data_IF_143984826426
#
_entry.id   IF_143984826426
#
_cell.length_a   1.000
_cell.length_b   1.000
_cell.length_c   1.000
_cell.angle_alpha   90.00
_cell.angle_beta   90.00
_cell.angle_gamma   90.00
#
_symmetry.space_group_name_H-M   'P 1'
#
loop_
_entity.id
_entity.type
_entity.pdbx_description
1 polymer ?
#
# COMPACT_ATOMS: atom_id res chain seq x y z
N UNK A 1 -28.08 30.94 -79.33
CA UNK A 1 -27.80 31.71 -78.27
C UNK A 1 -27.74 30.64 -76.51
N UNK A 2 -26.15 30.44 -76.70
CA UNK A 2 -25.69 31.20 -75.44
C UNK A 2 -26.15 30.51 -74.12
N UNK A 3 -25.16 30.03 -73.54
CA UNK A 3 -25.00 29.62 -72.09
C UNK A 3 -26.40 29.12 -70.69
N UNK A 4 -25.68 27.17 -70.77
CA UNK A 4 -25.94 26.97 -69.67
C UNK A 4 -25.15 25.83 -69.62
N UNK A 5 -23.66 25.43 -69.41
CA UNK A 5 -23.16 24.90 -69.44
C UNK A 5 -22.10 24.80 -68.32
N UNK A 6 -22.00 25.57 -67.03
CA UNK A 6 -21.12 25.72 -66.23
C UNK A 6 -21.72 25.71 -64.61
N UNK A 7 -22.22 24.78 -64.39
CA UNK A 7 -22.80 24.60 -62.90
C UNK A 7 -22.91 22.98 -62.43
N UNK A 8 -22.64 22.07 -63.56
CA UNK A 8 -22.53 20.59 -62.96
C UNK A 8 -21.25 20.37 -62.40
N UNK A 9 -20.28 21.08 -63.00
CA UNK A 9 -18.32 20.44 -62.30
C UNK A 9 -18.20 20.48 -60.95
N UNK A 10 -18.76 21.86 -60.26
CA UNK A 10 -18.30 21.54 -58.33
C UNK A 10 -19.17 21.08 -57.86
N UNK A 11 -20.37 20.55 -58.37
CA UNK A 11 -21.02 19.52 -56.62
C UNK A 11 -20.48 18.03 -56.53
N UNK A 12 -19.01 17.63 -57.92
CA UNK A 12 -18.69 16.18 -57.69
C UNK A 12 -17.32 16.05 -56.93
N UNK A 13 -16.95 17.48 -56.20
CA UNK A 13 -15.18 17.73 -56.16
C UNK A 13 -15.94 17.77 -54.00
N UNK A 14 -16.47 17.68 -53.92
CA UNK A 14 -16.51 17.95 -52.24
C UNK A 14 -17.59 16.75 -51.61
N UNK A 15 -17.43 15.61 -52.29
CA UNK A 15 -17.85 14.42 -52.00
C UNK A 15 -17.12 13.21 -51.44
N UNK A 16 -15.32 13.53 -51.64
CA UNK A 16 -14.47 12.65 -51.81
C UNK A 16 -13.46 12.77 -50.52
N UNK A 17 -13.43 13.63 -49.66
CA UNK A 17 -12.53 14.24 -48.96
C UNK A 17 -12.90 14.35 -47.10
N UNK A 18 -14.26 12.89 -46.90
CA UNK A 18 -14.23 12.40 -45.60
C UNK A 18 -14.58 11.40 -45.36
N UNK A 19 -12.85 10.69 -45.52
CA UNK A 19 -12.38 9.44 -45.00
C UNK A 19 -12.34 10.14 -43.40
N UNK A 20 -13.06 9.81 -43.09
CA UNK A 20 -12.42 9.58 -41.50
C UNK A 20 -11.76 8.73 -41.33
N UNK A 21 -10.59 8.89 -40.90
CA UNK A 21 -9.39 8.05 -40.58
C UNK A 21 -10.11 8.04 -39.00
N UNK A 22 -11.03 6.46 -38.53
CA UNK A 22 -10.96 6.67 -37.06
C UNK A 22 -9.28 6.06 -36.72
N UNK A 23 -8.76 6.76 -36.53
CA UNK A 23 -7.59 6.12 -35.46
C UNK A 23 -8.03 5.84 -34.16
N UNK A 24 -8.34 4.86 -34.24
CA UNK A 24 -8.78 3.83 -33.32
C UNK A 24 -7.75 4.33 -31.95
N UNK A 25 -7.57 5.23 -31.01
CA UNK A 25 -6.69 5.66 -30.25
C UNK A 25 -6.81 4.26 -29.65
N UNK A 26 -5.82 3.41 -29.32
CA UNK A 26 -5.41 1.76 -28.94
C UNK A 26 -5.60 2.84 -27.56
N UNK A 27 -6.20 2.46 -26.31
CA UNK A 27 -6.15 3.01 -25.04
C UNK A 27 -5.05 2.90 -24.29
N UNK A 28 -4.00 4.03 -24.16
CA UNK A 28 -2.88 3.66 -23.29
C UNK A 28 -3.12 2.52 -22.21
N UNK A 29 -1.73 1.52 -22.48
CA UNK A 29 -1.90 0.78 -20.93
C UNK A 29 -2.15 1.44 -19.69
N UNK A 30 -3.09 0.97 -19.33
CA UNK A 30 -3.06 1.51 -17.87
C UNK A 30 -2.41 0.90 -16.77
N UNK A 31 -1.46 0.14 -17.15
CA UNK A 31 -0.40 -0.73 -15.84
C UNK A 31 1.10 -0.80 -16.63
N UNK A 32 1.56 0.32 -17.45
CA UNK A 32 2.50 0.27 -17.91
C UNK A 32 3.82 -0.64 -17.91
N UNK A 33 4.27 -0.22 -16.07
CA UNK A 33 5.58 -0.82 -15.07
C UNK A 33 4.88 -2.65 -14.86
N UNK A 34 3.59 -2.82 -15.01
CA UNK A 34 3.49 -4.07 -15.59
C UNK A 34 4.19 -5.39 -16.75
N UNK A 35 4.23 -6.24 -17.11
CA UNK A 35 4.31 -7.09 -18.16
C UNK A 35 3.63 -7.60 -18.09
N UNK A 36 3.43 -7.94 -19.80
CA UNK A 36 2.17 -8.39 -20.26
C UNK A 36 1.58 -10.05 -19.85
N UNK A 37 1.62 -10.15 -18.55
CA UNK A 37 1.19 -11.20 -18.26
C UNK A 37 -0.23 -12.37 -17.82
N UNK A 38 0.06 -13.28 -17.14
CA UNK A 38 -1.33 -13.73 -16.80
C UNK A 38 -2.17 -12.74 -15.77
N UNK A 39 -0.95 -12.09 -14.30
CA UNK A 39 -1.43 -11.36 -13.39
C UNK A 39 -2.05 -10.23 -13.73
N UNK A 40 -1.21 -9.84 -14.83
CA UNK A 40 -2.00 -8.11 -15.29
C UNK A 40 -3.33 -8.46 -16.06
N UNK A 41 -3.55 -9.50 -16.63
CA UNK A 41 -4.33 -9.66 -17.48
C UNK A 41 -5.72 -9.83 -16.64
N UNK A 42 -5.39 -10.61 -15.75
CA UNK A 42 -6.66 -11.28 -14.77
C UNK A 42 -6.79 -9.87 -13.95
N UNK A 43 -6.31 -8.82 -13.29
CA UNK A 43 -6.43 -7.58 -12.69
C UNK A 43 -7.64 -6.93 -13.73
N UNK A 44 -7.06 -6.54 -14.95
CA UNK A 44 -7.57 -5.90 -15.81
C UNK A 44 -9.21 -6.37 -16.32
N UNK A 45 -8.83 -7.74 -16.46
CA UNK A 45 -9.97 -8.57 -16.76
C UNK A 45 -11.32 -8.36 -15.59
N UNK A 46 -10.62 -8.33 -14.43
CA UNK A 46 -11.77 -8.57 -13.15
C UNK A 46 -12.55 -7.10 -13.22
N UNK A 47 -11.08 -5.99 -13.68
CA UNK A 47 -11.71 -4.70 -12.96
C UNK A 47 -13.09 -3.97 -14.44
N UNK A 48 -12.57 -4.76 -15.49
CA UNK A 48 -13.72 -4.27 -16.54
C UNK A 48 -14.66 -4.38 -16.07
N UNK A 49 -14.74 -6.55 -15.74
CA UNK A 49 -16.10 -7.08 -15.77
C UNK A 49 -16.93 -6.38 -14.26
N UNK A 50 -16.12 -5.99 -14.02
CA UNK A 50 -17.54 -5.43 -12.43
C UNK A 50 -17.69 -3.93 -12.99
N UNK A 51 -16.93 -3.24 -12.97
CA UNK A 51 -17.56 -2.10 -13.95
C UNK A 51 -18.27 -1.77 -14.92
N UNK A 52 -18.20 -2.58 -15.75
CA UNK A 52 -19.60 -2.68 -17.05
C UNK A 52 -20.41 -3.22 -16.77
N UNK A 53 -21.09 -2.17 -16.96
CA UNK A 53 -22.76 -2.14 -16.52
C UNK A 53 -23.55 -3.14 -18.09
N UNK A 54 -24.36 -3.51 -17.33
CA UNK A 54 -25.10 -5.01 -17.50
C UNK A 54 -24.05 -6.22 -17.80
N UNK A 55 -22.55 -6.42 -17.15
CA UNK A 55 -22.59 -7.40 -16.71
C UNK A 55 -22.70 -8.15 -15.63
N UNK A 56 -22.82 -9.24 -15.94
CA UNK A 56 -23.78 -9.90 -14.69
C UNK A 56 -22.73 -10.19 -13.40
N UNK A 57 -21.66 -9.46 -13.09
CA UNK A 57 -20.07 -9.84 -12.58
C UNK A 57 -20.83 -7.96 -11.64
N UNK A 58 -21.46 -6.76 -12.61
CA UNK A 58 -21.34 -5.04 -12.31
C UNK A 58 -21.54 -5.25 -10.62
N UNK A 59 -20.99 -4.53 -10.39
CA UNK A 59 -20.79 -3.73 -9.01
C UNK A 59 -20.98 -2.27 -8.85
N UNK A 60 -22.08 -1.68 -8.19
CA UNK A 60 -22.05 -0.11 -8.03
C UNK A 60 -20.60 0.55 -7.65
N UNK A 61 -20.68 1.84 -7.85
CA UNK A 61 -19.20 2.26 -7.60
C UNK A 61 -19.12 2.62 -5.64
N UNK A 62 -20.44 2.90 -5.27
CA UNK A 62 -20.59 2.35 -4.12
C UNK A 62 -19.82 1.50 -2.88
N UNK A 63 -19.83 0.27 -3.87
CA UNK A 63 -19.55 -0.80 -3.50
C UNK A 63 -18.12 -1.39 -4.01
N UNK A 64 -17.38 -0.43 -4.69
CA UNK A 64 -16.14 -1.15 -4.99
C UNK A 64 -15.26 -1.10 -4.22
N UNK A 65 -14.85 -1.38 -3.00
CA UNK A 65 -13.82 -1.36 -2.43
C UNK A 65 -13.07 -2.02 -2.51
N UNK A 66 -11.67 -1.77 -2.74
CA UNK A 66 -10.38 -1.83 -2.51
C UNK A 66 -9.63 -2.23 -1.27
N UNK A 67 -8.84 -2.89 -1.22
CA UNK A 67 -7.85 -2.62 0.18
C UNK A 67 -6.70 -3.47 0.10
N UNK A 68 -5.72 -2.97 0.47
CA UNK A 68 -3.78 -2.93 0.09
C UNK A 68 -3.65 -2.90 1.61
N UNK A 69 -2.63 -4.35 1.69
CA UNK A 69 -1.50 -4.11 2.90
C UNK A 69 -0.51 -3.39 2.02
N UNK A 70 0.40 -2.36 3.13
CA UNK A 70 1.40 -1.45 3.01
C UNK A 70 2.75 -2.23 2.77
N UNK A 71 3.20 -2.51 4.17
CA UNK A 71 4.27 -3.05 3.75
C UNK A 71 4.50 -4.66 2.77
N UNK A 72 5.67 -4.49 2.08
CA UNK A 72 5.79 -5.59 1.17
C UNK A 72 4.55 -5.64 -0.21
N UNK A 73 3.79 -4.58 0.01
CA UNK A 73 2.29 -4.64 -1.21
C UNK A 73 2.79 -3.65 -1.68
N UNK A 74 2.31 -2.13 -1.03
CA UNK A 74 2.61 -0.71 -1.76
C UNK A 74 4.04 0.08 -2.02
N UNK A 75 4.93 -0.68 -0.26
CA UNK A 75 6.18 -0.18 -0.52
C UNK A 75 7.48 -0.98 0.24
N UNK A 76 8.51 -0.95 -0.09
CA UNK A 76 9.82 -2.00 0.61
C UNK A 76 9.86 -2.28 1.65
N UNK A 77 10.18 -3.46 2.30
CA UNK A 77 10.12 -3.68 3.51
C UNK A 77 11.29 -4.86 4.46
N UNK A 78 12.20 -4.75 3.28
CA UNK A 78 13.87 -5.13 3.85
C UNK A 78 14.36 -3.93 3.97
N UNK A 79 14.98 -4.34 4.56
CA UNK A 79 15.89 -5.42 5.76
C UNK A 79 14.97 -5.42 7.23
N UNK A 80 14.04 -4.49 6.84
CA UNK A 80 13.43 -4.29 7.96
C UNK A 80 12.09 -3.31 7.33
N UNK A 81 10.92 -3.38 9.00
CA UNK A 81 9.74 -2.67 8.51
C UNK A 81 10.09 -1.25 9.01
N UNK A 82 9.71 -0.81 7.82
CA UNK A 82 10.48 1.23 7.92
C UNK A 82 10.05 2.08 9.46
N UNK A 83 9.01 1.84 10.23
CA UNK A 83 8.61 2.08 10.98
C UNK A 83 9.32 1.32 11.93
N UNK A 84 9.44 0.53 12.14
CA UNK A 84 10.92 0.17 13.24
C UNK A 84 12.02 0.62 12.55
N UNK A 85 12.55 0.75 11.60
CA UNK A 85 14.16 1.66 11.55
C UNK A 85 13.50 2.68 11.88
N UNK A 86 12.22 3.81 11.83
CA UNK A 86 11.80 5.14 12.63
C UNK A 86 12.30 5.24 14.31
N UNK A 87 11.62 3.90 14.69
CA UNK A 87 11.20 3.67 16.27
C UNK A 87 12.83 3.21 16.81
N UNK A 88 13.61 2.76 15.92
CA UNK A 88 15.36 2.42 16.34
C UNK A 88 16.16 4.05 16.19
N UNK A 89 15.92 5.06 15.77
CA UNK A 89 16.74 6.19 15.04
C UNK A 89 16.08 7.23 15.95
N UNK A 90 14.70 6.56 16.57
CA UNK A 90 14.07 7.38 17.68
C UNK A 90 14.81 7.18 18.77
N UNK A 91 14.81 5.98 19.60
CA UNK A 91 15.88 5.74 20.42
C UNK A 91 17.02 6.17 20.72
N UNK A 92 17.77 6.32 19.45
CA UNK A 92 19.04 6.34 19.35
C UNK A 92 19.25 8.28 19.96
N UNK A 93 18.01 8.88 19.29
CA UNK A 93 18.05 10.42 19.30
C UNK A 93 17.90 10.71 20.93
N UNK A 94 17.17 10.07 20.98
CA UNK A 94 16.75 10.12 22.84
C UNK A 94 17.50 9.95 23.66
N UNK A 95 18.68 8.61 23.43
CA UNK A 95 19.28 8.16 24.46
C UNK A 95 20.37 9.12 25.10
N UNK A 96 20.72 10.06 25.13
CA UNK A 96 21.12 11.34 25.63
C UNK A 96 20.83 11.87 26.78
N UNK A 97 19.31 11.50 26.62
CA UNK A 97 18.49 12.20 27.89
C UNK A 97 17.83 10.41 28.91
N UNK A 98 18.45 9.34 28.23
CA UNK A 98 18.27 8.38 28.90
C UNK A 98 19.55 6.93 29.22
N UNK A 99 20.36 7.84 30.21
CA UNK A 99 22.02 7.29 30.12
C UNK A 99 21.55 5.45 30.91
N UNK A 100 20.38 5.07 31.03
CA UNK A 100 20.12 3.88 31.96
C UNK A 100 19.71 2.85 30.02
N UNK A 101 19.30 3.22 29.32
CA UNK A 101 19.38 2.79 28.08
C UNK A 101 20.51 1.98 27.41
N UNK A 102 21.81 2.53 27.97
CA UNK A 102 23.09 1.86 27.68
C UNK A 102 22.60 0.36 28.30
N UNK A 103 22.15 -0.17 29.40
CA UNK A 103 22.63 -1.13 30.02
C UNK A 103 21.30 -2.22 30.14
N UNK A 104 19.77 -1.40 29.77
CA UNK A 104 18.73 -2.19 29.58
C UNK A 104 18.01 -2.15 28.31
N UNK A 105 17.96 -3.94 28.54
CA UNK A 105 16.79 -4.21 27.11
C UNK A 105 15.53 -3.49 27.23
N UNK A 106 15.17 -3.42 25.98
CA UNK A 106 15.70 -3.79 24.55
C UNK A 106 16.42 -2.58 24.19
N UNK A 107 16.64 -1.23 24.85
CA UNK A 107 17.42 -0.48 23.93
C UNK A 107 18.64 -0.44 24.02
N UNK A 108 19.44 -1.00 24.87
CA UNK A 108 20.55 -1.77 25.06
C UNK A 108 21.23 -2.47 23.57
N UNK A 109 20.12 -3.33 22.74
CA UNK A 109 20.24 -3.78 21.99
C UNK A 109 20.27 -3.05 20.46
N UNK A 110 19.31 -2.28 20.72
CA UNK A 110 19.02 -0.86 19.84
C UNK A 110 20.49 -0.36 19.42
N UNK A 111 20.73 0.59 20.47
CA UNK A 111 22.07 1.15 20.69
C UNK A 111 23.34 0.09 20.20
N UNK A 112 23.62 -0.22 20.17
CA UNK A 112 24.77 -1.82 19.58
C UNK A 112 24.06 -2.17 18.62
N UNK A 113 23.25 -1.82 17.96
CA UNK A 113 22.85 -2.26 16.46
C UNK A 113 22.72 -3.66 16.61
N UNK A 114 22.77 -4.55 18.18
CA UNK A 114 22.54 -5.81 17.98
C UNK A 114 20.73 -6.33 17.53
N UNK A 115 20.50 -6.74 16.06
CA UNK A 115 19.24 -7.25 15.64
C UNK A 115 19.25 -8.45 16.62
N UNK A 116 19.90 -9.23 16.90
CA UNK A 116 19.64 -10.53 17.55
C UNK A 116 19.10 -10.65 18.74
N UNK A 117 19.83 -9.54 19.33
CA UNK A 117 19.69 -9.35 21.19
C UNK A 117 17.75 -8.39 20.96
N UNK A 118 18.32 -7.86 19.84
CA UNK A 118 16.07 -7.22 19.66
C UNK A 118 15.47 -8.14 19.59
N UNK A 119 15.56 -9.10 18.34
CA UNK A 119 14.48 -9.81 18.43
C UNK A 119 14.42 -11.04 19.46
N UNK A 120 15.50 -11.38 20.26
CA UNK A 120 15.36 -12.18 21.32
C UNK A 120 14.65 -11.00 22.79
N UNK A 121 14.43 -10.04 22.44
CA UNK A 121 13.57 -9.08 23.90
C UNK A 121 12.00 -9.81 23.43
N UNK A 122 11.69 -9.94 21.99
CA UNK A 122 10.02 -10.68 21.64
C UNK A 122 8.95 -9.50 21.45
N UNK A 123 8.20 -9.66 21.68
CA UNK A 123 6.66 -8.84 21.25
C UNK A 123 7.12 -7.89 22.60
N UNK A 124 7.10 -8.18 23.96
CA UNK A 124 7.46 -7.14 25.13
C UNK A 124 8.34 -5.83 25.02
N UNK A 125 9.45 -6.31 24.32
CA UNK A 125 10.73 -5.59 23.77
C UNK A 125 10.22 -4.69 23.05
N UNK A 126 9.28 -5.29 21.77
CA UNK A 126 9.08 -4.39 20.49
C UNK A 126 7.89 -3.05 21.31
N UNK A 127 6.80 -3.48 21.85
CA UNK A 127 6.17 -3.16 22.26
C UNK A 127 6.27 -2.10 23.32
N UNK A 128 7.37 -2.12 24.52
CA UNK A 128 8.52 -1.39 25.12
C UNK A 128 8.85 -0.09 24.41
N UNK A 129 9.74 -0.55 22.76
CA UNK A 129 10.11 0.60 22.16
C UNK A 129 9.29 1.39 21.51
N UNK A 130 8.09 0.38 21.50
CA UNK A 130 7.24 1.74 20.42
C UNK A 130 6.58 2.90 21.15
N UNK A 131 6.27 2.39 23.03
CA UNK A 131 5.79 3.18 23.87
C UNK A 131 6.86 3.83 24.06
N UNK A 132 7.88 4.08 24.26
CA UNK A 132 9.02 4.88 24.62
C UNK A 132 9.12 5.97 23.07
N UNK A 133 8.87 5.51 22.28
CA UNK A 133 9.10 6.30 20.80
C UNK A 133 7.91 7.01 20.42
N UNK A 134 6.86 6.55 20.61
CA UNK A 134 5.45 7.46 19.86
C UNK A 134 4.03 7.62 21.47
N UNK A 135 4.80 7.49 22.79
CA UNK A 135 3.82 8.20 23.35
C UNK A 135 4.38 9.10 24.05
N UNK A 136 3.04 9.94 24.91
CA UNK A 136 3.81 11.35 25.51
C UNK A 136 3.59 12.02 24.34
N UNK A 137 3.17 12.05 23.87
CA UNK A 137 3.37 13.65 22.78
C UNK A 137 2.09 13.75 21.90
N UNK A 138 1.33 14.76 21.58
CA UNK A 138 0.36 15.11 20.87
C UNK A 138 0.18 14.53 19.16
N UNK A 139 -0.56 13.93 18.58
CA UNK A 139 -0.45 13.41 17.22
C UNK A 139 0.11 14.21 16.15
N UNK A 140 0.37 15.41 17.01
CA UNK A 140 0.31 16.44 15.43
C UNK A 140 2.08 16.36 15.70
N UNK A 141 2.63 16.67 17.02
CA UNK A 141 4.13 16.37 17.18
C UNK A 141 4.59 15.13 16.26
N UNK A 142 3.48 13.98 16.98
CA UNK A 142 4.12 12.64 16.45
C UNK A 142 4.25 12.69 14.59
N UNK A 143 3.37 13.00 13.94
CA UNK A 143 3.30 13.23 12.54
C UNK A 143 4.63 14.48 11.60
N UNK A 144 4.94 15.53 12.57
CA UNK A 144 6.20 16.29 12.47
C UNK A 144 7.05 15.17 12.60
N UNK A 145 6.94 14.53 13.31
CA UNK A 145 8.36 14.05 13.96
C UNK A 145 8.41 12.97 12.94
N UNK A 146 7.76 12.22 12.24
CA UNK A 146 7.68 11.43 11.17
C UNK A 146 8.13 12.03 9.87
N UNK A 147 7.52 12.96 9.28
CA UNK A 147 7.40 13.48 8.58
C UNK A 147 9.22 14.37 8.21
N UNK A 148 9.63 14.68 9.07
CA UNK A 148 11.07 15.25 9.45
C UNK A 148 12.28 13.94 9.67
N UNK A 149 11.83 12.62 9.86
CA UNK A 149 12.58 11.66 9.84
C UNK A 149 12.71 11.37 8.40
N UNK A 150 11.73 11.24 7.35
CA UNK A 150 11.39 10.87 6.50
C UNK A 150 11.93 11.78 5.34
N UNK A 151 12.91 12.83 5.80
CA UNK A 151 13.46 13.85 4.92
C UNK A 151 14.63 13.56 4.96
N UNK A 152 15.42 13.06 5.98
CA UNK A 152 17.19 12.84 6.30
C UNK A 152 17.15 11.23 6.09
N UNK A 153 16.64 9.89 6.72
CA UNK A 153 16.96 8.67 6.84
C UNK A 153 16.56 8.20 5.10
N UNK A 154 17.59 7.02 5.17
CA UNK A 154 17.80 6.54 3.65
C UNK A 154 17.66 5.31 4.08
N UNK A 155 17.48 4.35 3.11
CA UNK A 155 17.07 3.01 2.80
C UNK A 155 18.45 2.33 2.50
N UNK A 156 19.26 1.45 3.21
CA UNK A 156 20.29 1.54 3.40
C UNK A 156 21.37 1.21 2.22
N UNK A 157 20.28 -0.13 1.38
CA UNK A 157 20.66 -0.53 -0.08
C UNK A 157 20.54 0.40 -1.30
N UNK A 158 19.73 1.44 -1.28
CA UNK A 158 19.02 1.86 -2.12
C UNK A 158 19.28 3.54 -2.26
N UNK A 159 19.69 3.91 -0.83
CA UNK A 159 19.60 5.58 -0.61
C UNK A 159 18.88 6.28 -0.99
N UNK A 160 17.74 5.61 -1.09
CA UNK A 160 16.50 6.44 -1.17
C UNK A 160 15.88 7.09 -0.12
N UNK A 161 15.19 8.09 0.10
CA UNK A 161 14.17 8.45 1.35
C UNK A 161 13.18 7.33 1.42
N UNK A 162 12.74 6.56 2.79
CA UNK A 162 12.19 5.51 2.57
C UNK A 162 10.68 5.54 2.23
N UNK A 163 10.17 7.25 1.98
CA UNK A 163 9.01 6.99 1.07
C UNK A 163 8.90 6.87 -0.10
N UNK A 164 10.01 7.29 -0.46
CA UNK A 164 10.92 6.65 -2.08
C UNK A 164 10.00 5.09 -2.31
N UNK A 165 10.88 4.41 -1.82
CA UNK A 165 10.67 3.43 -1.95
C UNK A 165 9.16 2.44 -1.71
N UNK A 166 8.29 3.12 -2.75
CA UNK A 166 7.02 2.89 -3.47
C UNK A 166 7.52 2.31 -4.12
N UNK A 167 6.13 0.87 -4.76
CA UNK A 167 6.65 0.19 -5.42
C UNK A 167 5.23 0.99 -6.88
N UNK A 168 6.21 1.36 -7.88
CA UNK A 168 5.69 1.37 -9.38
C UNK A 168 4.47 0.61 -10.01
N UNK A 169 4.60 0.01 -10.16
CA UNK A 169 3.48 -0.79 -10.54
C UNK A 169 2.36 -0.77 -9.82
N UNK A 170 2.48 -1.20 -8.08
CA UNK A 170 1.25 -0.86 -7.48
C UNK A 170 0.91 0.84 -7.34
N UNK A 171 1.38 1.59 -7.79
CA UNK A 171 0.81 3.31 -7.77
C UNK A 171 0.46 2.87 -8.90
N UNK A 172 0.45 2.36 -10.25
CA UNK A 172 -0.49 2.67 -11.04
C UNK A 172 -1.86 2.07 -10.79
N UNK A 173 -1.90 0.71 -10.30
CA UNK A 173 -2.51 -0.30 -10.05
C UNK A 173 -3.71 0.81 -9.29
N UNK A 174 -3.29 1.41 -7.88
CA UNK A 174 -4.45 2.10 -7.39
C UNK A 174 -5.36 3.28 -8.49
N UNK A 175 -4.30 3.95 -8.77
CA UNK A 175 -4.17 4.85 -9.80
C UNK A 175 -5.63 4.32 -10.86
N UNK A 176 -5.61 3.59 -11.58
CA UNK A 176 -6.22 2.24 -12.09
C UNK A 176 -7.88 1.86 -11.65
N UNK A 177 -7.62 1.13 -10.44
CA UNK A 177 -8.58 1.05 -9.77
C UNK A 177 -9.75 2.27 -9.24
N UNK A 178 -9.06 3.36 -9.05
CA UNK A 178 -9.84 4.44 -8.41
C UNK A 178 -10.01 5.22 -9.85
N UNK A 179 -9.58 5.31 -11.20
CA UNK A 179 -10.30 5.82 -12.08
C UNK A 179 -11.63 5.06 -12.70
N UNK A 180 -11.37 3.68 -12.32
CA UNK A 180 -12.37 2.84 -11.81
C UNK A 180 -13.59 2.72 -11.26
N UNK A 181 -13.54 3.85 -10.14
CA UNK A 181 -14.38 3.97 -9.46
C UNK A 181 -14.61 3.25 -8.12
N UNK A 182 -13.29 2.56 -7.80
CA UNK A 182 -13.11 2.15 -6.64
C UNK A 182 -12.65 3.24 -5.30
N UNK A 183 -13.39 2.73 -4.43
CA UNK A 183 -12.29 3.64 -3.15
C UNK A 183 -11.32 2.41 -2.74
N UNK A 184 -10.18 2.94 -2.49
CA UNK A 184 -8.95 2.46 -2.08
C UNK A 184 -8.49 2.13 -0.94
N UNK A 185 -8.23 2.03 0.10
CA UNK A 185 -8.07 1.76 1.65
C UNK A 185 -6.38 0.86 1.82
N UNK A 186 -5.74 1.63 2.46
CA UNK A 186 -4.29 1.11 2.93
C UNK A 186 -5.67 -0.09 4.44
N UNK A 187 -4.78 -1.20 4.76
CA UNK A 187 -5.34 -2.08 5.99
C UNK A 187 -3.79 -2.86 6.17
N UNK A 188 -3.26 -2.44 7.25
CA UNK A 188 -1.86 -2.44 7.50
C UNK A 188 -1.46 -2.72 8.64
N UNK A 189 -0.77 -3.92 9.26
CA UNK A 189 -0.16 -4.07 10.75
C UNK A 189 0.12 -3.14 11.13
N UNK A 190 1.00 -1.88 10.24
CA UNK A 190 1.71 -0.97 10.66
C UNK A 190 0.91 0.37 11.54
N UNK A 191 1.45 1.33 12.12
CA UNK A 191 0.67 2.49 12.73
C UNK A 191 0.11 3.34 12.16
N UNK A 192 -1.38 3.15 12.06
CA UNK A 192 -2.14 4.47 11.58
C UNK A 192 -1.52 5.71 11.83
N UNK A 193 -1.28 6.57 12.61
CA UNK A 193 -0.48 7.33 12.46
C UNK A 193 0.76 7.86 12.21
N UNK A 194 1.62 6.92 11.96
CA UNK A 194 2.95 6.43 11.20
C UNK A 194 2.55 6.94 9.64
N UNK A 195 1.53 5.94 8.99
CA UNK A 195 1.41 5.94 7.55
C UNK A 195 0.32 7.17 7.18
N UNK A 196 -0.32 7.42 8.19
CA UNK A 196 -0.87 9.16 7.97
C UNK A 196 -0.36 10.20 7.42
N UNK A 197 1.07 10.02 7.67
CA UNK A 197 2.26 11.11 7.79
C UNK A 197 2.94 11.53 6.51
N UNK A 198 2.76 9.94 5.10
CA UNK A 198 3.56 10.10 4.30
C UNK A 198 1.90 9.03 3.19
N UNK A 199 1.62 8.46 3.15
CA UNK A 199 0.45 8.12 2.75
C UNK A 199 -0.32 8.67 1.16
N UNK A 200 -1.16 9.75 2.41
CA UNK A 200 -1.84 10.44 0.88
C UNK A 200 -0.80 11.41 -0.24
N UNK A 201 0.45 11.49 0.38
CA UNK A 201 1.62 12.19 -0.27
C UNK A 201 1.89 11.03 -1.44
N UNK A 202 2.52 9.79 -1.04
CA UNK A 202 2.77 8.83 -1.37
C UNK A 202 2.23 7.90 -2.75
N UNK A 203 0.63 7.30 -1.99
CA UNK A 203 -0.44 7.05 -2.82
C UNK A 203 -1.95 7.64 -3.25
N UNK A 204 -1.85 9.31 -2.42
CA UNK A 204 -2.66 10.03 -2.95
C UNK A 204 -4.12 9.09 -2.15
N UNK A 205 -3.80 8.83 -1.10
CA UNK A 205 -4.56 7.73 -0.16
C UNK A 205 -5.50 8.50 0.90
N UNK A 206 -6.37 9.03 1.39
CA UNK A 206 -6.48 10.45 2.45
C UNK A 206 -6.19 9.41 3.64
N UNK A 207 -6.43 10.18 4.60
CA UNK A 207 -5.72 9.86 5.90
C UNK A 207 -7.20 8.81 6.75
N UNK A 208 -8.68 9.16 6.00
CA UNK A 208 -9.70 8.59 6.66
C UNK A 208 -10.04 7.53 5.69
N UNK A 209 -8.62 6.84 5.08
CA UNK A 209 -8.58 5.60 4.04
C UNK A 209 -7.87 4.71 4.45
N UNK A 210 -6.96 5.05 5.62
CA UNK A 210 -5.99 4.07 6.16
C UNK A 210 -6.51 3.38 7.71
N UNK A 211 -6.31 2.45 7.56
CA UNK A 211 -6.88 1.39 8.49
C UNK A 211 -5.66 0.87 9.13
N UNK A 212 -4.94 0.58 10.51
CA UNK A 212 -4.07 0.44 10.59
C UNK A 212 -3.96 -0.08 12.50
N UNK A 213 -2.67 -0.48 13.32
CA UNK A 213 -2.97 -0.58 14.72
C UNK A 213 -2.70 0.69 15.26
N UNK A 214 -3.45 0.70 16.27
CA UNK A 214 -3.36 2.25 16.92
C UNK A 214 -3.02 1.72 18.40
N UNK A 215 -2.59 2.84 18.75
CA UNK A 215 -2.48 2.89 20.52
C UNK A 215 -3.74 3.99 20.94
N UNK A 216 -3.95 3.85 22.44
CA UNK A 216 -4.97 4.12 23.09
C UNK A 216 -4.72 6.54 22.58
N UNK A 217 -5.62 7.05 22.72
CA UNK A 217 -5.55 8.28 22.42
C UNK A 217 -5.79 8.85 23.88
N UNK A 218 -5.70 10.31 24.18
CA UNK A 218 -6.64 11.07 25.49
C UNK A 218 -6.88 12.40 24.87
N UNK A 219 -7.71 12.75 25.46
CA UNK A 219 -8.40 14.44 24.48
C UNK A 219 -7.69 14.76 26.16
N UNK A 220 -6.96 15.94 25.69
CA UNK A 220 -6.40 17.23 27.09
C UNK A 220 -6.31 18.48 26.24
N UNK A 221 -6.23 19.33 27.69
CA UNK A 221 -5.72 20.83 27.29
C UNK A 221 -4.79 21.09 27.52
N UNK A 222 -3.53 21.37 26.62
CA UNK A 222 -2.20 21.92 26.48
C UNK A 222 -2.61 23.61 26.12
N UNK A 223 -1.97 24.66 27.64
CA UNK A 223 -2.23 25.72 27.20
C UNK A 223 -3.05 26.47 26.75
N UNK A 224 -4.74 25.92 27.03
CA UNK A 224 -5.49 26.09 26.80
C UNK A 224 -6.53 25.74 25.42
N UNK A 225 -5.87 24.74 24.72
CA UNK A 225 -6.02 24.61 23.24
C UNK A 225 -6.04 22.88 23.80
N UNK A 226 -6.92 22.29 22.57
CA UNK A 226 -7.26 20.81 22.86
C UNK A 226 -6.03 20.38 22.25
N UNK A 227 -5.89 19.12 22.77
CA UNK A 227 -4.80 18.13 21.95
C UNK A 227 -4.56 16.84 22.03
N UNK A 228 -4.95 16.10 21.06
CA UNK A 228 -4.41 14.11 21.26
C UNK A 228 -3.81 13.58 21.96
N UNK A 229 -3.21 13.06 22.68
CA UNK A 229 -2.03 12.69 23.32
C UNK A 229 -2.30 10.63 22.87
N UNK A 230 -0.68 10.70 22.93
CA UNK A 230 -0.19 9.13 22.62
C UNK A 230 -0.28 8.74 23.55
N UNK A 231 -0.78 7.29 24.16
CA UNK A 231 -0.65 6.56 25.12
C UNK A 231 0.09 5.65 24.73
N UNK A 232 1.12 5.13 25.68
CA UNK A 232 1.92 3.32 26.06
C UNK A 232 0.72 2.25 25.27
N UNK A 233 -0.38 2.68 25.36
CA UNK A 233 -1.19 1.46 25.78
C UNK A 233 -1.76 0.77 23.80
N UNK A 234 -1.83 -0.40 23.39
CA UNK A 234 -2.12 -0.39 22.42
C UNK A 234 -3.61 -0.87 22.44
N UNK A 235 -4.53 -0.08 21.88
CA UNK A 235 -5.84 -0.16 21.26
C UNK A 235 -5.97 -1.26 20.45
N UNK A 236 -5.56 -1.34 18.85
CA UNK A 236 -5.70 -2.38 18.42
C UNK A 236 -4.61 -2.72 17.74
N UNK A 237 -4.53 -3.90 17.00
CA UNK A 237 -3.87 -4.56 16.13
C UNK A 237 -4.21 -4.94 14.81
N UNK A 238 -3.51 -4.24 13.97
CA UNK A 238 -4.62 -4.70 12.07
C UNK A 238 -3.45 -5.53 11.57
N UNK A 239 -3.74 -6.72 12.32
CA UNK A 239 -2.62 -7.80 11.73
C UNK A 239 -3.59 -9.41 11.72
N UNK A 240 -3.51 -9.95 10.79
CA UNK A 240 -4.14 -11.35 10.63
C UNK A 240 -5.22 -11.05 10.85
N UNK A 241 -5.94 -12.23 11.42
CA UNK A 241 -7.37 -11.53 11.95
C UNK A 241 -7.82 -10.39 12.35
N UNK A 242 -7.04 -9.43 12.94
CA UNK A 242 -6.94 -8.00 12.88
C UNK A 242 -7.60 -7.59 11.92
N UNK A 243 -7.38 -7.60 10.55
CA UNK A 243 -7.37 -6.79 9.26
C UNK A 243 -8.94 -7.03 8.78
N UNK A 244 -9.69 -8.14 8.93
CA UNK A 244 -10.70 -8.14 8.67
C UNK A 244 -11.59 -7.34 9.63
N UNK A 245 -11.52 -7.08 10.90
CA UNK A 245 -11.84 -7.10 12.12
C UNK A 245 -11.82 -5.51 11.84
N UNK A 246 -10.52 -4.43 11.59
CA UNK A 246 -10.38 -3.55 11.08
C UNK A 246 -11.13 -2.86 9.61
N UNK A 247 -11.36 -3.57 8.85
CA UNK A 247 -12.14 -3.56 7.87
C UNK A 247 -13.68 -3.29 8.13
N UNK A 248 -14.40 -4.33 8.73
CA UNK A 248 -15.58 -3.89 9.35
C UNK A 248 -15.84 -3.17 10.66
N UNK A 249 -14.85 -2.47 11.22
CA UNK A 249 -14.93 -1.60 12.17
C UNK A 249 -14.83 0.07 11.77
N UNK A 250 -13.82 0.23 10.56
CA UNK A 250 -13.48 1.19 9.91
C UNK A 250 -14.16 1.48 8.36
N UNK A 251 -14.19 0.65 7.87
CA UNK A 251 -14.97 0.52 6.51
C UNK A 251 -16.19 0.48 6.35
N UNK A 252 -16.48 -0.52 7.12
CA UNK A 252 -17.91 -1.04 7.42
C UNK A 252 -18.92 -2.00 5.88
N UNK A 253 -17.63 -2.27 5.28
CA UNK A 253 -17.91 -2.55 4.05
C UNK A 253 -16.76 -3.41 3.42
N UNK A 254 -17.61 -5.08 3.09
CA UNK A 254 -16.60 -6.14 2.82
C UNK A 254 -15.69 -5.70 1.18
N UNK A 255 -14.33 -5.79 1.14
CA UNK A 255 -13.77 -5.42 -0.18
C UNK A 255 -14.36 -6.05 -0.96
N UNK A 256 -13.92 -5.98 -2.37
CA UNK A 256 -14.04 -6.77 -4.08
C UNK A 256 -12.44 -7.25 -4.27
N UNK A 257 -12.04 -6.48 -3.82
CA UNK A 257 -10.44 -6.65 -4.12
C UNK A 257 -9.40 -6.36 -3.08
N UNK A 258 -8.81 -7.08 -2.72
CA UNK A 258 -7.51 -7.22 -1.82
C UNK A 258 -6.27 -7.68 -2.32
N UNK A 259 -5.16 -6.89 -2.01
CA UNK A 259 -3.67 -7.73 -2.11
C UNK A 259 -2.57 -6.96 -0.71
N UNK A 260 -2.35 -8.50 -0.27
CA UNK A 260 -1.18 -8.28 0.65
C UNK A 260 -0.17 -9.33 -0.34
N UNK A 261 0.94 -9.24 0.90
CA UNK A 261 2.16 -10.07 0.37
C UNK A 261 2.52 -11.54 1.18
N UNK A 262 2.03 -11.14 2.36
CA UNK A 262 2.25 -11.97 3.57
C UNK A 262 1.15 -13.34 4.22
N UNK A 263 1.84 -14.09 5.48
CA UNK A 263 0.70 -14.80 6.03
C UNK A 263 0.17 -13.79 6.43
N UNK A 264 0.81 -12.38 6.83
CA UNK A 264 -0.58 -11.14 7.33
C UNK A 264 -1.40 -10.71 7.21
N UNK A 265 -1.49 -11.47 5.63
CA UNK A 265 -2.71 -10.69 4.76
C UNK A 265 -3.78 -11.83 4.77
N UNK A 266 -3.32 -13.21 4.91
CA UNK A 266 -4.13 -14.16 4.77
C UNK A 266 -5.79 -14.05 5.21
N UNK A 267 -6.18 -13.68 6.40
CA UNK A 267 -7.48 -13.72 6.88
C UNK A 267 -7.98 -12.22 6.03
N UNK A 268 -7.41 -11.25 5.68
CA UNK A 268 -7.65 -10.46 4.59
C UNK A 268 -8.53 -10.79 3.36
N UNK A 269 -7.56 -11.49 2.82
CA UNK A 269 -7.84 -12.37 1.62
C UNK A 269 -8.81 -13.11 1.82
N UNK A 270 -9.16 -14.38 2.76
CA UNK A 270 -10.38 -15.04 3.07
C UNK A 270 -11.52 -14.71 3.46
N UNK A 271 -11.38 -13.41 4.09
CA UNK A 271 -12.51 -12.32 4.00
C UNK A 271 -13.06 -11.39 2.49
N UNK A 272 -12.34 -11.02 2.06
CA UNK A 272 -12.74 -10.88 0.67
C UNK A 272 -12.95 -12.09 -0.38
N UNK A 273 -12.69 -13.28 -0.42
CA UNK A 273 -12.74 -14.22 -1.10
C UNK A 273 -14.37 -14.97 -0.69
N UNK A 274 -14.46 -14.74 0.84
CA UNK A 274 -16.10 -15.17 0.97
C UNK A 274 -17.28 -14.61 0.87
N UNK A 275 -16.86 -13.12 0.27
CA UNK A 275 -18.27 -12.49 -0.19
C UNK A 275 -18.40 -12.84 -1.24
N UNK A 276 -19.96 -12.44 -1.79
CA UNK A 276 -20.80 -12.92 -2.72
C UNK A 276 -20.42 -12.14 -3.93
N UNK A 277 -20.47 -12.95 -5.28
CA UNK A 277 -20.50 -12.34 -6.55
C UNK A 277 -19.05 -11.67 -6.60
N UNK A 278 -18.44 -11.80 -7.88
CA UNK A 278 -16.95 -11.53 -8.14
C UNK A 278 -16.14 -10.80 -6.92
N UNK A 279 -15.06 -11.22 -7.12
CA UNK A 279 -13.97 -11.44 -6.34
C UNK A 279 -12.65 -11.41 -6.22
N UNK A 280 -11.51 -10.34 -6.22
CA UNK A 280 -9.97 -10.51 -6.40
C UNK A 280 -9.18 -10.45 -5.32
N UNK A 281 -7.97 -11.46 -5.29
CA UNK A 281 -7.43 -11.73 -4.29
C UNK A 281 -5.74 -11.44 -5.25
N UNK A 282 -5.07 -10.63 -4.56
CA UNK A 282 -3.97 -10.47 -5.01
C UNK A 282 -3.08 -10.65 -3.72
N UNK A 283 -1.44 -11.46 -4.20
CA UNK A 283 -0.61 -11.72 -3.27
C UNK A 283 0.75 -11.23 -4.42
N UNK A 284 1.45 -10.37 -3.76
CA UNK A 284 3.20 -10.07 -4.43
C UNK A 284 3.94 -10.95 -3.42
N UNK A 285 4.60 -11.57 -4.84
CA UNK A 285 5.91 -12.57 -4.50
C UNK A 285 7.16 -12.56 -4.36
N UNK A 286 7.54 -11.74 -3.74
CA UNK A 286 9.19 -11.41 -3.57
C UNK A 286 9.91 -12.18 -3.94
N UNK A 287 10.19 -11.84 -5.72
CA UNK A 287 11.05 -12.62 -5.94
C UNK A 287 12.40 -12.14 -6.70
N UNK A 288 12.78 -11.03 -6.48
CA UNK A 288 13.67 -10.25 -7.32
C UNK A 288 14.79 -9.91 -6.60
N UNK A 289 15.87 -10.44 -6.35
CA UNK A 289 16.49 -10.19 -5.53
C UNK A 289 17.53 -9.16 -5.89
N UNK A 290 18.21 -8.99 -7.43
CA UNK A 290 18.85 -8.09 -7.93
C UNK A 290 18.40 -6.55 -7.80
N UNK A 291 17.23 -6.47 -8.44
CA UNK A 291 16.05 -5.46 -8.14
C UNK A 291 15.54 -4.87 -6.92
N UNK A 292 15.25 -5.91 -5.98
CA UNK A 292 15.05 -5.75 -4.89
C UNK A 292 15.28 -6.49 -4.17
N UNK A 293 14.36 -7.48 -3.27
CA UNK A 293 14.80 -8.66 -2.55
C UNK A 293 13.95 -9.90 -2.57
N UNK A 294 14.47 -10.83 -2.56
CA UNK A 294 13.67 -12.20 -2.79
C UNK A 294 14.00 -13.11 -1.44
N UNK A 295 12.38 -13.22 -1.08
CA UNK A 295 12.32 -14.08 0.28
C UNK A 295 10.72 -14.51 0.11
N UNK A 296 9.94 -15.20 1.16
CA UNK A 296 9.36 -15.89 1.46
C UNK A 296 9.26 -16.78 2.30
N UNK A 297 8.72 -18.38 2.63
CA UNK A 297 8.69 -18.95 3.88
C UNK A 297 9.52 -18.83 4.62
N UNK A 298 10.64 -18.64 4.89
CA UNK A 298 11.74 -18.33 6.00
C UNK A 298 12.08 -17.22 5.80
N UNK A 299 11.62 -16.13 5.72
CA UNK A 299 11.60 -14.52 6.16
C UNK A 299 11.04 -14.41 7.45
N UNK A 300 11.73 -13.67 8.19
CA UNK A 300 11.67 -13.18 9.50
C UNK A 300 10.84 -11.65 8.98
N UNK A 301 10.94 -11.03 8.52
CA UNK A 301 9.98 -9.92 7.59
C UNK A 301 9.39 -10.20 6.19
N UNK A 302 8.26 -10.26 6.36
CA UNK A 302 7.03 -10.23 5.22
C UNK A 302 7.01 -11.70 5.13
N UNK A 303 7.08 -12.74 5.99
CA UNK A 303 6.89 -14.19 6.02
C UNK A 303 5.28 -14.41 4.99
N UNK A 304 5.64 -15.18 3.55
CA UNK A 304 4.72 -15.80 2.44
C UNK A 304 5.29 -17.20 2.97
N UNK A 305 4.43 -17.74 3.06
CA UNK A 305 3.97 -19.34 3.55
C UNK A 305 2.50 -20.12 3.52
N UNK A 306 1.80 -19.61 4.74
CA UNK A 306 0.64 -20.51 4.74
C UNK A 306 -0.42 -19.25 3.61
N UNK A 307 -0.36 -17.88 3.55
CA UNK A 307 -1.03 -17.30 2.54
C UNK A 307 -0.85 -17.96 1.41
N UNK A 308 0.47 -18.51 0.86
CA UNK A 308 0.88 -18.92 -0.68
C UNK A 308 0.72 -20.48 -1.07
N UNK A 309 0.05 -20.99 0.04
CA UNK A 309 -0.30 -22.29 0.41
C UNK A 309 -1.88 -22.01 -0.47
N UNK A 310 -2.44 -21.47 0.59
CA UNK A 310 -3.91 -21.07 -0.01
C UNK A 310 -4.15 -20.46 -1.12
N UNK A 311 -3.25 -19.30 -1.79
CA UNK A 311 -3.30 -18.83 -3.20
C UNK A 311 -3.33 -20.01 -4.23
N UNK A 312 -2.56 -20.58 -3.74
CA UNK A 312 -2.21 -21.59 -4.73
C UNK A 312 -3.86 -22.64 -4.67
N UNK A 313 -4.07 -23.29 -3.71
CA UNK A 313 -5.06 -23.81 -3.77
C UNK A 313 -5.91 -23.44 -4.26
N UNK A 314 -6.62 -22.06 -3.81
CA UNK A 314 -7.84 -21.56 -4.26
C UNK A 314 -7.49 -20.78 -5.55
N UNK A 315 -6.53 -20.48 -6.15
CA UNK A 315 -6.69 -19.77 -7.24
C UNK A 315 -6.81 -18.19 -7.23
N UNK A 316 -5.70 -17.83 -6.11
CA UNK A 316 -5.61 -16.41 -6.41
C UNK A 316 -4.37 -15.76 -7.01
N UNK A 317 -4.53 -14.80 -7.47
CA UNK A 317 -3.19 -14.50 -8.40
C UNK A 317 -1.99 -14.02 -7.28
N UNK A 318 -1.21 -14.77 -7.45
CA UNK A 318 -0.21 -14.47 -7.12
C UNK A 318 0.92 -13.81 -8.10
N UNK A 319 1.45 -12.69 -7.49
CA UNK A 319 2.57 -11.75 -8.76
C UNK A 319 3.95 -11.85 -8.39
N UNK A 320 4.69 -12.37 -9.73
CA UNK A 320 6.02 -12.80 -9.15
C UNK A 320 6.63 -11.71 -9.56
N UNK A 321 7.39 -10.40 -8.77
CA UNK A 321 7.66 -9.35 -8.77
C UNK A 321 8.90 -9.28 -10.10
N UNK A 322 9.86 -10.14 -9.89
CA UNK A 322 10.78 -10.44 -10.82
C UNK A 322 10.09 -10.82 -12.76
N UNK A 323 8.94 -11.46 -12.44
CA UNK A 323 8.64 -11.62 -13.50
C UNK A 323 7.58 -11.15 -14.68
N UNK A 324 6.36 -10.38 -13.69
CA UNK A 324 5.53 -9.83 -13.70
C UNK A 324 5.54 -8.01 -13.76
N UNK A 325 6.49 -8.01 -13.25
CA UNK A 325 7.08 -6.01 -13.29
C UNK A 325 8.06 -5.74 -14.29
N UNK A 326 7.93 -4.41 -14.78
CA UNK A 326 8.58 -4.47 -15.94
C UNK A 326 9.80 -3.05 -14.79
N UNK A 327 9.15 -2.61 -13.98
CA UNK A 327 9.74 -1.26 -13.01
C UNK A 327 9.43 -1.90 -11.33
N UNK A 328 10.70 -1.56 -10.54
CA UNK A 328 9.99 -1.79 -9.61
C UNK A 328 10.13 -0.19 -8.69
N UNK A 329 10.54 0.75 -8.44
CA UNK A 329 10.55 1.87 -8.22
C UNK A 329 10.40 2.80 -9.14
N UNK A 330 9.52 3.91 -8.75
CA UNK A 330 9.40 4.99 -9.62
C UNK A 330 11.07 5.46 -10.08
N UNK A 331 10.93 6.19 -10.89
CA UNK A 331 12.44 7.04 -11.11
C UNK A 331 13.00 7.72 -10.07
N UNK A 332 14.30 8.33 -9.54
CA UNK A 332 14.48 9.14 -8.47
C UNK A 332 14.29 10.73 -9.15
N UNK A 333 13.30 11.31 -7.92
CA UNK A 333 13.37 12.74 -8.51
C UNK A 333 14.78 13.40 -8.29
#
# INVERSE_FOLDING_TARGET
MKTTHTKNLIAAALAAALAFTAVIARAADPLPSWNDTAPKKVIVAFVERVTKEGSPDFVPPAERIATFDNNGTLWAEQPMYFQFLFAMDRIKALAPQHPEWKTKEPFKSVLAGDMKGLLASGEKGLLEIMARTHAGMSTAEFDQIVREWFKTARHPRFKRPYNEMVYQPMLELLAYVRANGFKTFIVSGGGVEFMRAFAPDAYRIPPDQIVGSMGKLKYELRNGKPVLIKLPEVLFIDDKAGKPEGIQSFIGQRPIFAFGNSDGDQQMLEWTAAGRGARFMGLVHHTDAEREWAYDRKSDVGKLDKAWDEAVAKGWTVVSMKDDWATIFPPTK
#
